data_IF_582451723547
#
_entry.id   IF_582451723547
#
_cell.length_a   1.000
_cell.length_b   1.000
_cell.length_c   1.000
_cell.angle_alpha   90.00
_cell.angle_beta   90.00
_cell.angle_gamma   90.00
#
_symmetry.space_group_name_H-M   'P 1'
#
loop_
_entity.id
_entity.type
_entity.pdbx_description
1 polymer ?
#
# COMPACT_ATOMS: atom_id res chain seq x y z
N UNK A 1 14.14 -26.96 -39.60
CA UNK A 1 15.06 -26.67 -38.80
C UNK A 1 15.78 -25.58 -39.85
N UNK A 2 15.26 -24.34 -39.30
CA UNK A 2 15.52 -23.16 -40.46
C UNK A 2 15.10 -21.61 -39.73
N UNK A 3 14.89 -21.90 -37.95
CA UNK A 3 14.62 -20.90 -37.19
C UNK A 3 15.75 -19.96 -36.15
N UNK A 4 17.41 -20.58 -36.50
CA UNK A 4 18.31 -20.41 -36.10
C UNK A 4 19.25 -19.35 -36.37
N UNK A 5 19.15 -19.19 -38.08
CA UNK A 5 19.65 -18.02 -38.92
C UNK A 5 19.45 -17.06 -38.88
N UNK A 6 17.73 -16.40 -38.89
CA UNK A 6 17.45 -15.11 -38.45
C UNK A 6 18.32 -14.28 -37.50
N UNK A 7 17.80 -14.84 -36.30
CA UNK A 7 18.15 -14.28 -34.92
C UNK A 7 20.18 -14.15 -35.25
N UNK A 8 20.44 -14.49 -35.71
CA UNK A 8 22.26 -14.52 -35.89
C UNK A 8 22.68 -13.16 -36.80
N UNK A 9 21.84 -13.86 -37.58
CA UNK A 9 21.34 -12.72 -39.00
C UNK A 9 21.27 -11.28 -38.58
N UNK A 10 20.68 -10.90 -37.81
CA UNK A 10 19.94 -9.74 -37.08
C UNK A 10 20.93 -9.24 -36.22
N UNK A 11 21.43 -10.78 -35.27
CA UNK A 11 22.37 -10.08 -34.18
C UNK A 11 23.93 -9.49 -34.64
N UNK A 12 24.47 -10.64 -35.37
CA UNK A 12 25.47 -10.20 -36.60
C UNK A 12 25.25 -8.78 -37.38
N UNK A 13 24.01 -8.09 -37.56
CA UNK A 13 24.31 -7.09 -38.44
C UNK A 13 24.53 -6.94 -39.91
N UNK A 14 24.05 -8.16 -40.18
CA UNK A 14 23.94 -8.73 -41.49
C UNK A 14 22.86 -8.13 -42.48
N UNK A 15 22.16 -7.83 -41.91
CA UNK A 15 20.55 -7.13 -42.21
C UNK A 15 21.06 -5.26 -42.22
N UNK A 16 22.38 -5.03 -41.47
CA UNK A 16 22.17 -3.41 -41.70
C UNK A 16 22.81 -3.75 -42.60
N UNK A 17 23.93 -4.24 -43.25
CA UNK A 17 24.66 -4.21 -44.70
C UNK A 17 24.02 -4.39 -45.84
N UNK A 18 22.70 -5.42 -45.59
CA UNK A 18 21.96 -5.89 -46.95
C UNK A 18 20.81 -4.86 -46.90
N UNK A 19 20.52 -3.95 -46.25
CA UNK A 19 19.44 -2.50 -46.35
C UNK A 19 20.20 -1.32 -46.12
N UNK A 20 19.23 -0.54 -47.31
CA UNK A 20 19.94 0.74 -46.98
C UNK A 20 19.94 1.50 -46.14
N UNK A 21 19.55 1.28 -44.51
CA UNK A 21 19.75 1.39 -43.85
C UNK A 21 20.89 2.17 -43.14
N UNK A 22 22.24 2.38 -44.05
CA UNK A 22 23.53 3.23 -43.18
C UNK A 22 23.51 4.20 -43.88
N UNK A 23 22.40 4.30 -44.89
CA UNK A 23 21.96 5.84 -45.75
C UNK A 23 21.62 6.50 -44.37
N UNK A 24 20.55 6.49 -43.80
CA UNK A 24 19.83 7.13 -42.60
C UNK A 24 20.51 6.71 -41.23
N UNK A 25 21.82 6.19 -41.20
CA UNK A 25 22.65 5.36 -39.97
C UNK A 25 22.09 6.95 -38.84
N UNK A 26 22.11 7.85 -39.20
CA UNK A 26 21.89 8.86 -37.91
C UNK A 26 20.60 8.90 -37.07
N UNK A 27 19.26 8.61 -38.05
CA UNK A 27 17.93 8.22 -37.51
C UNK A 27 18.12 7.02 -36.72
N UNK A 28 18.50 6.10 -37.32
CA UNK A 28 18.52 4.80 -36.72
C UNK A 28 19.74 4.54 -35.33
N UNK A 29 20.58 5.62 -34.82
CA UNK A 29 21.00 5.94 -34.04
C UNK A 29 20.06 6.72 -33.10
N UNK A 30 19.31 7.28 -33.19
CA UNK A 30 18.29 8.22 -32.48
C UNK A 30 17.76 7.49 -32.29
N UNK A 31 16.92 6.48 -33.13
CA UNK A 31 16.13 5.53 -32.57
C UNK A 31 16.49 4.23 -31.32
N UNK A 32 17.77 3.85 -31.80
CA UNK A 32 18.37 3.18 -30.47
C UNK A 32 18.83 3.61 -29.03
N UNK A 33 19.38 4.96 -29.31
CA UNK A 33 19.08 6.16 -28.07
C UNK A 33 18.14 6.21 -27.22
N UNK A 34 16.84 6.34 -28.38
CA UNK A 34 15.52 6.22 -27.63
C UNK A 34 14.83 5.24 -26.92
N UNK A 35 15.14 3.91 -27.30
CA UNK A 35 15.23 2.70 -27.02
C UNK A 35 16.24 2.00 -25.68
N UNK A 36 16.87 2.76 -25.54
CA UNK A 36 17.63 2.78 -24.34
C UNK A 36 17.08 3.46 -23.13
N UNK A 37 16.72 4.89 -23.62
CA UNK A 37 16.17 5.72 -22.58
C UNK A 37 14.38 5.27 -22.54
N UNK A 38 14.07 4.51 -22.82
CA UNK A 38 12.79 3.61 -22.68
C UNK A 38 12.98 2.48 -21.62
N UNK A 39 13.97 1.66 -21.84
CA UNK A 39 14.40 0.56 -20.93
C UNK A 39 14.71 1.30 -19.67
N UNK A 40 15.82 2.30 -19.42
CA UNK A 40 15.96 3.24 -18.25
C UNK A 40 14.88 3.17 -17.29
N UNK A 41 13.77 4.24 -17.84
CA UNK A 41 12.70 4.69 -17.63
C UNK A 41 11.82 4.22 -17.24
N UNK A 42 11.68 2.80 -17.74
CA UNK A 42 10.89 1.71 -17.48
C UNK A 42 11.23 0.81 -16.12
N UNK A 43 12.53 0.66 -15.82
CA UNK A 43 13.42 0.02 -14.40
C UNK A 43 12.77 0.74 -13.56
N UNK A 44 13.57 2.18 -13.75
CA UNK A 44 12.82 3.06 -12.66
C UNK A 44 11.12 2.94 -11.93
N UNK A 45 10.44 2.93 -13.09
CA UNK A 45 8.75 3.04 -12.69
C UNK A 45 8.63 1.54 -11.90
N UNK A 46 9.17 0.50 -12.41
CA UNK A 46 8.82 -0.93 -11.74
C UNK A 46 9.29 -0.95 -10.61
N UNK A 47 11.08 -0.25 -10.20
CA UNK A 47 10.96 0.06 -8.79
C UNK A 47 10.58 0.68 -7.53
N UNK A 48 9.88 2.04 -8.64
CA UNK A 48 8.76 2.91 -7.76
C UNK A 48 7.36 2.03 -7.17
N UNK A 49 7.35 1.53 -8.61
CA UNK A 49 5.98 0.64 -8.30
C UNK A 49 5.99 -1.14 -7.05
N UNK A 50 6.91 -1.61 -7.10
CA UNK A 50 7.61 -2.12 -5.93
C UNK A 50 7.62 -1.71 -4.72
N UNK A 51 8.34 -0.54 -4.65
CA UNK A 51 7.99 -0.17 -2.78
C UNK A 51 6.52 0.61 -2.87
N UNK A 52 6.14 1.12 -3.64
CA UNK A 52 4.67 1.77 -3.37
C UNK A 52 3.76 0.03 -2.96
N UNK A 53 3.94 -0.83 -3.44
CA UNK A 53 3.15 -2.33 -3.26
C UNK A 53 3.36 -2.93 -1.88
N UNK A 54 5.15 -2.68 -1.41
CA UNK A 54 5.28 -2.73 -0.03
C UNK A 54 4.94 -2.08 0.48
N UNK A 55 4.95 -0.68 0.38
CA UNK A 55 4.02 0.30 1.63
C UNK A 55 2.98 0.14 2.13
N UNK A 56 2.17 0.19 1.06
CA UNK A 56 0.44 0.30 1.02
C UNK A 56 0.02 -1.37 1.79
N UNK A 57 1.01 -2.64 1.71
CA UNK A 57 1.08 -3.57 2.17
C UNK A 57 1.43 -3.43 3.80
N UNK A 58 2.28 -2.97 4.29
CA UNK A 58 2.65 -2.58 5.85
C UNK A 58 1.56 -1.48 6.04
N UNK A 59 1.35 -0.18 5.26
CA UNK A 59 0.10 0.32 5.65
C UNK A 59 -1.30 -0.65 5.90
N UNK A 60 -1.59 -1.48 5.28
CA UNK A 60 -2.95 -2.21 5.74
C UNK A 60 -2.49 -3.43 6.70
N UNK A 61 -1.48 -3.76 6.84
CA UNK A 61 -1.35 -4.34 7.99
C UNK A 61 -1.81 -3.10 9.56
N UNK A 62 -0.79 -2.58 9.00
CA UNK A 62 -0.85 -1.58 10.78
C UNK A 62 -2.51 -0.89 10.52
N UNK A 63 -2.96 -1.16 9.54
CA UNK A 63 -4.53 -0.38 10.31
C UNK A 63 -5.18 -1.48 10.80
N UNK A 64 -5.07 -2.77 10.30
CA UNK A 64 -5.61 -3.90 10.81
C UNK A 64 -5.41 -3.78 12.45
N UNK A 65 -4.12 -3.58 12.35
CA UNK A 65 -3.81 -3.68 13.78
C UNK A 65 -4.51 -2.52 14.90
N UNK A 66 -4.24 -1.50 14.23
CA UNK A 66 -5.11 0.11 15.08
C UNK A 66 -6.55 -0.51 15.23
N UNK A 67 -6.79 -1.08 14.12
CA UNK A 67 -8.82 -1.34 14.56
C UNK A 67 -8.62 -2.76 15.87
N UNK A 68 -7.83 -3.24 15.79
CA UNK A 68 -7.77 -4.81 16.34
C UNK A 68 -7.88 -4.20 17.76
N UNK A 69 -6.57 -3.64 17.83
CA UNK A 69 -6.24 -2.61 19.79
C UNK A 69 -7.26 -1.97 20.07
N UNK A 70 -7.70 -1.33 19.17
CA UNK A 70 -8.74 0.30 19.19
C UNK A 70 -10.21 -0.39 19.70
N UNK A 71 -10.36 -2.17 18.61
CA UNK A 71 -11.75 -2.53 19.46
C UNK A 71 -11.46 -3.32 20.66
N UNK A 72 -10.20 -4.01 21.36
CA UNK A 72 -10.00 -4.69 22.18
C UNK A 72 -10.05 -3.55 23.71
N UNK A 73 -9.51 -2.50 23.13
CA UNK A 73 -9.47 -0.75 24.61
C UNK A 73 -11.22 -0.94 24.73
N UNK A 74 -12.18 -0.72 23.59
CA UNK A 74 -13.69 0.00 23.42
C UNK A 74 -14.71 -1.10 24.39
N UNK A 75 -13.76 -2.60 23.47
CA UNK A 75 -14.50 -3.92 24.56
C UNK A 75 -14.06 -3.78 25.91
N UNK A 76 -12.81 -3.42 26.38
CA UNK A 76 -12.08 -3.67 27.68
C UNK A 76 -13.09 -2.05 28.66
N UNK A 77 -13.48 -1.32 28.09
CA UNK A 77 -14.18 -0.18 28.18
C UNK A 77 -15.03 0.06 28.49
N UNK A 78 -15.95 -1.07 27.65
CA UNK A 78 -17.47 -1.44 27.76
C UNK A 78 -17.83 -1.52 29.58
N UNK A 79 -18.90 -0.91 30.41
CA UNK A 79 -19.58 -1.09 31.18
C UNK A 79 -19.74 -2.16 31.49
N UNK A 80 -20.38 -2.97 30.92
CA UNK A 80 -20.72 -4.50 31.26
C UNK A 80 -19.52 -5.16 31.62
N UNK A 81 -18.54 -4.96 30.71
CA UNK A 81 -16.91 -5.62 30.66
C UNK A 81 -16.45 -4.58 32.29
N UNK A 82 -16.48 -3.77 32.71
CA UNK A 82 -15.84 -3.27 33.89
C UNK A 82 -16.54 -3.37 34.84
N UNK A 83 -17.91 -3.60 35.20
CA UNK A 83 -18.46 -4.44 36.08
C UNK A 83 -18.13 -6.05 36.59
N UNK A 84 -17.83 -6.50 35.34
CA UNK A 84 -17.83 -7.65 35.64
C UNK A 84 -15.93 -7.83 35.90
N UNK A 85 -15.23 -7.10 35.83
CA UNK A 85 -13.73 -6.63 36.26
C UNK A 85 -13.70 -6.49 38.14
N UNK A 86 -14.94 -5.37 38.17
CA UNK A 86 -14.89 -4.90 39.31
C UNK A 86 -15.20 -5.96 40.63
N UNK A 87 -16.37 -6.66 39.66
CA UNK A 87 -16.89 -7.99 40.24
C UNK A 87 -15.80 -9.21 40.75
N UNK A 88 -15.48 -9.52 40.10
CA UNK A 88 -14.24 -10.31 40.24
C UNK A 88 -12.48 -9.65 41.04
N UNK A 89 -12.86 -8.58 41.40
CA UNK A 89 -12.00 -8.20 42.12
C UNK A 89 -12.47 -8.01 43.79
N UNK A 90 -13.52 -8.12 43.88
CA UNK A 90 -13.99 -8.27 45.55
C UNK A 90 -15.22 -6.97 45.22
N UNK A 91 -15.49 -6.22 44.70
CA UNK A 91 -16.01 -4.92 44.61
C UNK A 91 -17.64 -4.65 44.91
N UNK A 92 -18.45 -3.82 45.75
CA UNK A 92 -19.37 -4.06 45.87
C UNK A 92 -20.09 -2.95 45.05
N UNK A 93 -19.10 -2.68 44.29
CA UNK A 93 -20.41 -1.26 43.61
C UNK A 93 -21.22 -1.22 42.58
N UNK A 94 -22.35 -1.14 42.52
CA UNK A 94 -23.37 -1.73 41.77
C UNK A 94 -23.80 -0.41 40.52
N UNK A 95 -24.09 -0.63 39.41
CA UNK A 95 -24.32 0.05 38.20
C UNK A 95 -25.39 0.92 39.30
N UNK A 96 -25.71 2.27 38.55
CA UNK A 96 -26.96 3.14 38.85
C UNK A 96 -27.88 2.54 38.33
N UNK A 97 -29.32 2.39 38.87
CA UNK A 97 -30.42 1.96 38.28
C UNK A 97 -31.60 2.85 37.96
N UNK A 98 -31.18 4.15 38.63
CA UNK A 98 -32.28 5.41 38.16
C UNK A 98 -31.31 6.44 37.18
N UNK A 99 -31.78 7.09 36.38
CA UNK A 99 -31.31 7.95 35.36
C UNK A 99 -31.07 9.08 36.51
N UNK A 100 -29.72 10.34 35.97
CA UNK A 100 -29.79 11.40 36.45
C UNK A 100 -30.70 12.42 36.35
N UNK A 101 -31.06 12.98 37.52
CA UNK A 101 -32.28 13.80 37.89
C UNK A 101 -31.49 15.30 37.79
N UNK A 102 -32.30 15.97 36.44
CA UNK A 102 -31.92 17.86 35.94
C UNK A 102 -31.88 18.43 37.80
N UNK A 103 -30.98 18.70 37.79
CA UNK A 103 -31.40 19.96 39.30
C UNK A 103 -31.75 20.98 38.56
N UNK A 104 -32.78 21.67 38.59
CA UNK A 104 -32.87 22.93 38.64
C UNK A 104 -32.86 23.78 40.05
N UNK A 105 -32.09 24.66 39.61
CA UNK A 105 -31.66 25.79 41.04
C UNK A 105 -32.45 26.88 40.96
N UNK A 106 -33.81 26.61 41.64
CA UNK A 106 -34.84 27.53 42.00
C UNK A 106 -34.35 28.96 42.78
N UNK A 107 -33.96 30.10 42.24
CA UNK A 107 -33.34 31.20 43.05
C UNK A 107 -34.01 31.70 43.75
N UNK A 108 -34.01 31.67 45.01
CA UNK A 108 -35.35 32.24 46.08
C UNK A 108 -34.40 33.69 45.85
N UNK A 109 -35.56 34.35 45.15
CA UNK A 109 -35.67 35.69 46.14
C UNK A 109 -36.12 36.46 46.73
#
# INVERSE_FOLDING_TARGET
MAKKNWMNEILGGQILLHSGILQHARFVLLVFVLVIIYIALNFSVEQSLRIERRNNAELKHLKSDYISKSARLQYSSKRDEVEKKLKNLGSELKPPVDPPLRIIMEERR
#
